data_IF_426925148478
#
_entry.id   IF_426925148478
#
_cell.length_a   1.000
_cell.length_b   1.000
_cell.length_c   1.000
_cell.angle_alpha   90.00
_cell.angle_beta   90.00
_cell.angle_gamma   90.00
#
_symmetry.space_group_name_H-M   'P 1'
#
loop_
_entity.id
_entity.type
_entity.pdbx_description
1 polymer ?
#
# COMPACT_ATOMS: atom_id res chain seq x y z
N UNK A 1 37.38 45.73 46.88
CA UNK A 1 38.26 45.57 45.95
C UNK A 1 37.80 44.33 44.96
N UNK A 2 38.72 44.57 43.94
CA UNK A 2 38.39 43.75 42.07
C UNK A 2 38.50 42.09 43.13
N UNK A 3 38.88 41.61 43.68
CA UNK A 3 38.46 40.29 44.24
C UNK A 3 37.38 39.99 44.65
N UNK A 4 36.59 40.85 45.68
CA UNK A 4 35.18 40.80 45.56
C UNK A 4 34.29 40.61 44.43
N UNK A 5 34.16 41.31 43.09
CA UNK A 5 33.68 41.09 42.29
C UNK A 5 33.62 39.69 41.31
N UNK A 6 34.82 39.24 41.11
CA UNK A 6 35.31 37.81 40.73
C UNK A 6 34.96 36.49 41.20
N UNK A 7 34.72 36.89 43.33
CA UNK A 7 33.95 36.08 44.01
C UNK A 7 32.41 35.78 43.27
N UNK A 8 31.81 36.55 43.73
CA UNK A 8 30.22 36.77 43.11
C UNK A 8 29.84 36.21 41.92
N UNK A 9 30.82 36.41 40.80
CA UNK A 9 30.66 35.70 39.25
C UNK A 9 30.69 34.31 39.48
N UNK A 10 32.18 33.68 40.51
CA UNK A 10 32.34 32.03 40.24
C UNK A 10 31.21 31.60 41.00
N UNK A 11 30.41 32.40 41.90
CA UNK A 11 29.53 31.91 42.87
C UNK A 11 28.34 31.45 41.99
N UNK A 12 28.04 32.73 41.56
CA UNK A 12 26.52 32.64 40.38
C UNK A 12 26.88 31.52 39.64
N UNK A 13 27.87 31.39 39.03
CA UNK A 13 28.32 30.33 37.88
C UNK A 13 27.85 28.96 38.48
N UNK A 14 28.89 29.04 39.45
CA UNK A 14 28.50 27.25 40.26
C UNK A 14 27.07 27.05 40.61
N UNK A 15 26.43 28.52 41.08
CA UNK A 15 25.25 28.22 41.93
C UNK A 15 24.13 28.10 40.71
N UNK A 16 24.19 28.95 39.69
CA UNK A 16 22.93 29.17 38.47
C UNK A 16 21.93 28.36 38.56
N UNK A 17 22.16 26.62 38.52
CA UNK A 17 20.94 25.99 38.64
C UNK A 17 20.14 25.77 39.61
N UNK A 18 20.57 26.25 41.26
CA UNK A 18 19.93 26.37 42.29
C UNK A 18 19.80 27.43 43.15
N UNK A 19 19.89 28.19 41.97
CA UNK A 19 19.64 29.51 43.24
C UNK A 19 18.63 29.91 43.82
N UNK A 20 18.19 30.18 44.86
CA UNK A 20 17.11 30.76 45.25
C UNK A 20 16.88 31.75 45.44
N UNK A 21 15.66 32.34 45.41
CA UNK A 21 15.04 33.80 44.99
C UNK A 21 15.88 34.31 46.24
N UNK A 22 16.27 33.85 47.50
CA UNK A 22 16.71 34.63 48.62
C UNK A 22 18.68 34.76 48.30
N UNK A 23 18.91 34.07 47.18
CA UNK A 23 20.25 34.05 47.40
C UNK A 23 20.32 35.40 45.78
N UNK A 24 19.46 35.39 44.74
CA UNK A 24 19.43 36.18 43.97
C UNK A 24 19.66 37.55 44.70
N UNK A 25 18.38 37.81 45.81
CA UNK A 25 18.35 38.88 46.25
C UNK A 25 19.45 39.77 46.82
N UNK A 26 20.53 38.63 47.48
CA UNK A 26 21.45 39.02 48.44
C UNK A 26 22.60 39.32 47.51
N UNK A 27 23.12 38.64 46.33
CA UNK A 27 23.41 39.22 45.25
C UNK A 27 23.54 40.38 44.35
N UNK A 28 22.35 40.28 43.95
CA UNK A 28 21.98 41.88 43.37
C UNK A 28 22.18 42.75 44.55
N UNK A 29 21.88 43.09 45.78
CA UNK A 29 22.12 43.75 46.89
C UNK A 29 24.16 43.81 46.77
N UNK A 30 24.80 43.19 46.77
CA UNK A 30 26.21 43.24 47.03
C UNK A 30 26.71 43.52 45.69
N UNK A 31 26.41 43.29 44.56
CA UNK A 31 27.18 43.32 43.23
C UNK A 31 26.07 43.48 42.36
N UNK A 32 25.95 45.28 42.35
CA UNK A 32 24.62 45.82 40.94
C UNK A 32 25.08 45.56 39.58
N UNK A 33 26.75 44.94 39.29
CA UNK A 33 26.63 44.73 37.77
C UNK A 33 26.44 42.70 37.75
N UNK A 34 26.38 42.51 38.65
CA UNK A 34 25.96 40.71 38.62
C UNK A 34 23.95 41.22 38.16
N UNK A 35 23.51 42.13 38.44
CA UNK A 35 22.53 42.05 38.32
C UNK A 35 22.35 41.95 36.87
N UNK A 36 22.39 42.20 35.74
CA UNK A 36 22.01 42.41 34.40
C UNK A 36 21.92 40.51 33.88
N UNK A 37 23.00 40.06 34.75
CA UNK A 37 23.51 38.25 34.21
C UNK A 37 22.64 37.66 35.31
N UNK A 38 21.84 38.07 36.40
CA UNK A 38 21.39 37.20 37.13
C UNK A 38 19.50 37.43 36.80
N UNK A 39 19.08 38.33 35.64
CA UNK A 39 18.40 38.63 35.07
C UNK A 39 18.21 37.88 33.99
N UNK A 40 18.72 37.93 33.14
CA UNK A 40 19.14 36.90 31.85
C UNK A 40 19.20 35.55 32.01
N UNK A 41 19.87 35.09 33.40
CA UNK A 41 19.74 33.60 33.80
C UNK A 41 18.01 33.77 34.49
N UNK A 42 17.62 34.16 35.07
CA UNK A 42 16.26 34.54 35.66
C UNK A 42 15.26 33.66 33.92
N UNK A 43 15.25 34.70 33.20
CA UNK A 43 14.70 34.58 31.34
C UNK A 43 14.97 33.31 31.34
N UNK A 44 16.27 32.72 31.07
CA UNK A 44 16.61 32.03 30.48
C UNK A 44 15.85 30.30 31.21
N UNK A 45 15.57 30.73 32.41
CA UNK A 45 15.47 29.52 32.92
C UNK A 45 13.97 29.22 33.85
N UNK A 46 13.17 30.61 33.72
CA UNK A 46 11.39 30.30 33.82
C UNK A 46 11.13 30.16 32.87
N UNK A 47 11.39 29.98 30.92
CA UNK A 47 10.96 29.98 29.70
C UNK A 47 11.37 28.25 29.55
N UNK A 48 12.50 27.60 30.02
CA UNK A 48 13.00 26.27 29.15
C UNK A 48 12.03 25.05 29.59
N UNK A 49 11.31 25.23 31.19
CA UNK A 49 10.62 24.09 30.93
C UNK A 49 9.21 24.18 30.26
N UNK A 50 8.51 25.44 30.50
CA UNK A 50 7.12 25.19 29.83
C UNK A 50 7.31 25.29 28.26
N UNK A 51 8.59 25.83 27.59
CA UNK A 51 8.92 25.57 26.44
C UNK A 51 8.56 24.50 25.71
N UNK A 52 9.57 23.66 26.86
CA UNK A 52 9.63 21.76 26.75
C UNK A 52 8.12 21.28 26.44
N UNK A 53 7.54 21.47 27.67
CA UNK A 53 6.19 20.97 27.67
C UNK A 53 5.45 21.56 26.36
N UNK A 54 5.24 22.82 26.00
CA UNK A 54 4.59 23.29 24.77
C UNK A 54 4.73 22.52 23.67
N UNK A 55 6.60 22.39 23.46
CA UNK A 55 6.78 21.72 22.06
C UNK A 55 6.81 20.50 22.17
N UNK A 56 6.67 19.38 23.45
CA UNK A 56 6.70 18.39 23.28
C UNK A 56 5.08 17.85 23.07
N UNK A 57 4.12 18.59 23.87
CA UNK A 57 2.36 18.71 23.03
C UNK A 57 2.10 18.61 22.00
N UNK A 58 3.24 20.07 20.97
CA UNK A 58 2.84 20.24 19.60
C UNK A 58 3.07 18.51 18.55
N UNK A 59 4.42 18.31 19.40
CA UNK A 59 5.45 16.83 18.77
C UNK A 59 4.28 15.49 18.76
N UNK A 60 3.57 15.53 19.96
CA UNK A 60 2.62 14.94 20.10
C UNK A 60 1.14 15.12 19.22
N UNK A 61 0.71 16.17 18.82
CA UNK A 61 -0.66 16.40 18.05
C UNK A 61 -0.16 16.19 17.08
N UNK A 62 1.22 16.62 15.99
CA UNK A 62 1.47 16.18 15.02
C UNK A 62 2.09 14.88 14.66
N UNK A 63 2.72 13.98 15.64
CA UNK A 63 2.73 12.33 15.47
C UNK A 63 0.98 11.74 15.16
N UNK A 64 0.10 12.11 16.01
CA UNK A 64 -1.38 11.89 16.12
C UNK A 64 -1.69 12.03 14.73
N UNK A 65 -2.00 13.08 14.07
CA UNK A 65 -1.97 13.41 13.14
C UNK A 65 -1.21 12.61 11.55
N UNK A 66 -0.07 12.95 12.01
CA UNK A 66 0.85 12.06 10.77
C UNK A 66 0.77 10.42 11.34
N UNK A 67 0.00 9.88 11.89
CA UNK A 67 -0.18 8.74 12.03
C UNK A 67 -1.58 8.45 11.74
N UNK A 68 -2.53 9.11 11.60
CA UNK A 68 -3.78 9.36 11.06
C UNK A 68 -3.80 9.10 9.53
N UNK A 69 -3.31 10.19 9.61
CA UNK A 69 -2.86 10.26 7.77
C UNK A 69 -2.13 9.24 7.16
N UNK A 70 -1.29 8.89 7.85
CA UNK A 70 -0.36 7.68 6.85
C UNK A 70 -1.06 6.48 6.83
N UNK A 71 -1.84 5.62 7.88
CA UNK A 71 -3.20 5.06 8.28
C UNK A 71 -4.33 5.08 7.29
N UNK A 72 -4.72 6.15 6.94
CA UNK A 72 -5.62 6.70 5.82
C UNK A 72 -4.88 6.21 4.18
N UNK A 73 -3.86 6.77 4.36
CA UNK A 73 -3.37 6.29 2.92
C UNK A 73 -3.22 5.42 2.38
N UNK A 74 -2.68 4.31 4.01
CA UNK A 74 -2.25 2.66 3.56
C UNK A 74 -3.33 1.75 3.58
N UNK A 75 -4.33 2.92 3.97
CA UNK A 75 -5.67 1.92 3.60
C UNK A 75 -6.41 2.20 2.33
N UNK A 76 -6.22 3.03 1.72
CA UNK A 76 -6.89 3.51 0.69
C UNK A 76 -6.12 2.71 -0.26
N UNK A 77 -4.56 3.17 -0.24
CA UNK A 77 -3.61 2.08 -1.17
C UNK A 77 -3.89 0.63 -1.37
N UNK A 78 -3.81 0.07 -0.01
CA UNK A 78 -4.74 -1.64 -0.01
C UNK A 78 -5.71 -1.58 -0.64
N UNK A 79 -6.89 -0.81 -0.48
CA UNK A 79 -8.01 -1.24 -0.88
C UNK A 79 -8.21 -1.14 -2.20
N UNK A 80 -7.31 0.06 -3.11
CA UNK A 80 -6.89 -0.31 -4.77
C UNK A 80 -6.35 -1.65 -5.05
N UNK A 81 -5.51 -1.66 -4.11
CA UNK A 81 -5.10 -3.09 -4.73
C UNK A 81 -5.46 -4.12 -4.51
N UNK A 82 -5.89 -4.46 -3.39
CA UNK A 82 -7.15 -5.37 -3.45
C UNK A 82 -8.31 -5.41 -4.43
N UNK A 83 -8.99 -4.17 -5.22
CA UNK A 83 -9.97 -3.80 -6.09
C UNK A 83 -9.05 -4.49 -7.44
N UNK A 84 -7.28 -4.26 -7.63
CA UNK A 84 -7.55 -4.55 -9.18
C UNK A 84 -7.07 -5.91 -9.29
N UNK A 85 -6.48 -6.79 -8.22
CA UNK A 85 -6.55 -8.35 -7.67
C UNK A 85 -7.72 -8.64 -8.28
N UNK A 86 -8.73 -8.39 -7.59
CA UNK A 86 -10.03 -8.87 -7.57
C UNK A 86 -10.80 -8.94 -8.72
N UNK A 87 -10.60 -7.49 -9.83
CA UNK A 87 -11.00 -7.65 -11.03
C UNK A 87 -10.18 -8.51 -12.03
N UNK A 88 -8.91 -8.35 -11.27
CA UNK A 88 -7.72 -9.70 -12.39
C UNK A 88 -8.43 -10.96 -12.71
N UNK A 89 -9.05 -10.87 -11.08
CA UNK A 89 -9.35 -12.48 -11.09
C UNK A 89 -10.52 -12.99 -11.96
N UNK A 90 -11.40 -12.18 -11.56
CA UNK A 90 -12.74 -12.26 -12.31
C UNK A 90 -12.55 -12.13 -13.67
N UNK A 91 -11.84 -11.57 -14.82
CA UNK A 91 -11.62 -11.11 -15.50
C UNK A 91 -11.10 -12.99 -16.56
N UNK A 92 -10.01 -12.99 -15.20
CA UNK A 92 -9.51 -14.80 -16.00
C UNK A 92 -10.22 -15.69 -15.67
N UNK A 93 -11.41 -15.45 -15.25
CA UNK A 93 -12.14 -16.94 -14.92
C UNK A 93 -13.06 -16.50 -15.52
N UNK A 94 -13.22 -15.34 -16.49
CA UNK A 94 -14.07 -14.93 -16.99
C UNK A 94 -14.02 -15.47 -18.59
N UNK A 95 -13.04 -15.22 -19.19
CA UNK A 95 -11.99 -15.62 -20.15
C UNK A 95 -11.70 -16.96 -20.31
N UNK A 96 -11.45 -17.97 -19.38
CA UNK A 96 -11.50 -19.00 -18.95
C UNK A 96 -12.57 -20.12 -19.29
N UNK A 97 -13.73 -19.61 -18.69
CA UNK A 97 -15.23 -20.05 -18.75
C UNK A 97 -15.53 -19.63 -20.81
N UNK A 98 -15.78 -18.87 -21.30
CA UNK A 98 -15.76 -18.27 -22.90
C UNK A 98 -14.91 -19.38 -23.59
N UNK A 99 -13.97 -19.76 -23.20
CA UNK A 99 -12.53 -20.41 -23.83
C UNK A 99 -13.38 -21.99 -23.64
N UNK A 100 -13.78 -22.43 -22.91
CA UNK A 100 -14.53 -23.54 -22.31
C UNK A 100 -15.74 -24.04 -23.42
N UNK A 101 -16.84 -22.68 -23.22
CA UNK A 101 -17.66 -22.60 -23.50
C UNK A 101 -17.53 -22.50 -25.49
N UNK A 102 -16.55 -22.01 -26.09
CA UNK A 102 -16.53 -22.15 -27.37
C UNK A 102 -15.87 -23.55 -27.71
N UNK A 103 -15.08 -23.95 -26.85
CA UNK A 103 -14.58 -25.15 -27.25
C UNK A 103 -16.00 -26.99 -26.77
N UNK A 104 -16.45 -26.06 -26.10
CA UNK A 104 -17.93 -27.14 -25.85
C UNK A 104 -19.26 -27.01 -27.22
N UNK A 105 -18.82 -25.74 -27.82
CA UNK A 105 -19.79 -25.43 -28.85
C UNK A 105 -19.25 -25.90 -30.06
N UNK A 106 -18.10 -25.97 -30.43
CA UNK A 106 -16.65 -26.76 -31.92
C UNK A 106 -17.26 -27.76 -31.55
N UNK A 107 -17.06 -28.47 -30.47
CA UNK A 107 -17.29 -30.14 -30.49
C UNK A 107 -18.58 -30.63 -30.53
N UNK A 108 -19.53 -29.61 -30.24
CA UNK A 108 -21.14 -30.20 -30.24
C UNK A 108 -21.61 -29.92 -31.61
N UNK A 109 -21.11 -28.70 -32.73
CA UNK A 109 -20.98 -28.86 -33.89
C UNK A 109 -20.24 -29.91 -34.63
N UNK A 110 -19.08 -30.12 -34.14
CA UNK A 110 -18.62 -31.32 -34.87
C UNK A 110 -19.23 -32.87 -34.61
N UNK A 111 -19.95 -32.62 -33.38
CA UNK A 111 -20.38 -34.29 -33.67
C UNK A 111 -21.48 -34.07 -34.07
N UNK A 112 -22.48 -33.14 -34.24
CA UNK A 112 -23.98 -32.66 -35.12
C UNK A 112 -23.34 -33.23 -36.66
N UNK A 113 -21.87 -32.59 -37.17
CA UNK A 113 -21.38 -32.75 -38.41
C UNK A 113 -21.30 -34.08 -38.80
N UNK A 114 -20.35 -34.63 -37.73
CA UNK A 114 -20.37 -36.35 -37.90
C UNK A 114 -21.81 -37.28 -37.83
N UNK A 115 -22.63 -36.89 -37.27
CA UNK A 115 -23.74 -37.50 -36.94
C UNK A 115 -24.36 -37.88 -38.40
N UNK A 116 -24.88 -36.67 -39.00
CA UNK A 116 -25.27 -36.05 -40.44
C UNK A 116 -23.95 -36.70 -41.59
N UNK A 117 -22.90 -36.84 -41.22
CA UNK A 117 -21.94 -37.61 -42.65
C UNK A 117 -22.43 -39.17 -42.41
N UNK A 118 -21.82 -39.63 -40.76
CA UNK A 118 -22.84 -41.18 -40.92
C UNK A 118 -24.02 -41.41 -41.85
N UNK A 119 -25.01 -40.77 -41.27
CA UNK A 119 -26.51 -40.52 -41.79
C UNK A 119 -26.48 -40.97 -43.36
N UNK A 120 -25.63 -39.68 -44.26
CA UNK A 120 -25.08 -40.06 -45.56
C UNK A 120 -24.58 -40.62 -45.60
N UNK A 121 -23.49 -41.34 -45.40
CA UNK A 121 -22.85 -42.37 -46.07
C UNK A 121 -23.89 -43.96 -45.93
N UNK A 122 -24.54 -44.06 -45.19
CA UNK A 122 -25.42 -45.26 -44.98
C UNK A 122 -26.57 -44.88 -46.53
N UNK A 123 -27.00 -43.78 -46.29
CA UNK A 123 -27.69 -43.37 -47.53
C UNK A 123 -27.17 -43.50 -49.23
N UNK A 124 -25.95 -43.96 -49.04
CA UNK A 124 -24.86 -44.21 -50.30
C UNK A 124 -24.28 -42.71 -50.58
N UNK A 125 -24.76 -41.75 -50.26
CA UNK A 125 -23.89 -40.62 -50.73
C UNK A 125 -22.27 -40.50 -51.15
N UNK A 126 -21.55 -39.66 -51.83
CA UNK A 126 -20.30 -39.60 -52.42
C UNK A 126 -19.66 -39.38 -51.13
N UNK A 127 -18.16 -39.67 -50.90
CA UNK A 127 -17.33 -38.61 -49.91
C UNK A 127 -17.33 -37.23 -49.69
N UNK A 128 -17.12 -36.71 -51.58
CA UNK A 128 -17.13 -35.91 -51.83
C UNK A 128 -18.15 -34.47 -51.47
N UNK A 129 -19.83 -34.99 -52.03
CA UNK A 129 -20.77 -34.75 -51.45
C UNK A 129 -21.17 -34.14 -49.91
N UNK A 130 -20.44 -35.47 -49.29
CA UNK A 130 -20.61 -35.62 -47.29
C UNK A 130 -19.67 -34.37 -47.23
N UNK A 131 -18.47 -34.28 -47.81
CA UNK A 131 -17.26 -33.17 -47.75
C UNK A 131 -18.12 -32.02 -47.58
N UNK A 132 -18.50 -31.38 -48.74
CA UNK A 132 -19.50 -30.32 -48.83
C UNK A 132 -20.88 -30.00 -48.03
N UNK A 133 -21.70 -31.25 -47.90
CA UNK A 133 -22.51 -30.91 -46.61
C UNK A 133 -22.30 -31.10 -45.59
N UNK A 134 -21.36 -31.40 -45.02
CA UNK A 134 -21.01 -31.59 -42.91
C UNK A 134 -19.64 -30.25 -42.86
N UNK A 135 -19.29 -29.47 -44.39
CA UNK A 135 -17.68 -28.95 -43.97
C UNK A 135 -16.59 -29.77 -43.92
N UNK A 136 -16.73 -30.80 -43.07
CA UNK A 136 -15.55 -31.74 -43.21
C UNK A 136 -14.70 -32.41 -43.84
N UNK A 137 -13.33 -32.01 -44.23
CA UNK A 137 -12.67 -32.39 -45.11
C UNK A 137 -12.17 -33.68 -45.02
N UNK A 138 -12.83 -33.85 -46.56
CA UNK A 138 -12.91 -34.90 -47.54
C UNK A 138 -11.88 -36.46 -46.89
N UNK A 139 -10.29 -36.23 -46.84
CA UNK A 139 -9.65 -36.71 -46.03
C UNK A 139 -9.90 -37.35 -44.79
N UNK A 140 -10.66 -36.32 -43.95
CA UNK A 140 -10.59 -37.07 -42.58
C UNK A 140 -11.68 -37.75 -42.68
N UNK A 141 -12.55 -37.45 -43.59
CA UNK A 141 -13.95 -38.09 -43.79
C UNK A 141 -13.59 -39.99 -44.16
N UNK A 142 -12.54 -39.98 -44.82
CA UNK A 142 -12.50 -40.91 -45.86
C UNK A 142 -11.08 -42.15 -44.38
N UNK A 143 -10.88 -41.40 -43.67
CA UNK A 143 -10.03 -41.86 -42.52
C UNK A 143 -10.70 -42.36 -41.65
N UNK A 144 -12.33 -41.75 -41.25
CA UNK A 144 -12.90 -41.46 -40.14
C UNK A 144 -14.10 -43.19 -40.62
N UNK A 145 -14.22 -43.30 -42.06
CA UNK A 145 -15.32 -44.03 -41.90
C UNK A 145 -14.31 -45.32 -42.42
N UNK A 146 -13.19 -45.65 -43.05
CA UNK A 146 -12.07 -46.19 -42.87
C UNK A 146 -12.16 -47.00 -41.77
N UNK A 147 -12.24 -46.61 -40.66
CA UNK A 147 -12.29 -46.88 -39.68
C UNK A 147 -13.07 -47.23 -38.47
N UNK A 148 -14.24 -46.65 -39.10
CA UNK A 148 -15.77 -47.00 -38.36
C UNK A 148 -16.67 -47.91 -38.94
N UNK A 149 -16.41 -48.51 -40.24
CA UNK A 149 -16.74 -49.21 -40.94
C UNK A 149 -16.05 -50.50 -41.20
N UNK A 150 -14.65 -50.44 -41.16
CA UNK A 150 -13.81 -51.42 -41.18
C UNK A 150 -14.06 -52.91 -40.09
N UNK A 151 -14.61 -53.48 -40.30
CA UNK A 151 -15.13 -55.22 -39.90
C UNK A 151 -14.84 -55.88 -41.56
#
# INVERSE_FOLDING_TARGET
TQESNLEDWIYLIQKAEKLKEEDVKELKIKNPVIREAVEALQDISLDRKTRNYYEMRLKTERDHEATIEYAFEEGLKKGVEQGIEKERYLTQEIEKTQRLVSIREKRAEHKKALRTAIKMKHAGSSLDFISEMTELPEAYLVNFFKKAFSY
#
